data_IF_013539905672
#
_entry.id   IF_013539905672
#
_cell.length_a   1.000
_cell.length_b   1.000
_cell.length_c   1.000
_cell.angle_alpha   90.00
_cell.angle_beta   90.00
_cell.angle_gamma   90.00
#
_symmetry.space_group_name_H-M   'P 1'
#
loop_
_entity.id
_entity.type
_entity.pdbx_description
1 polymer ?
#
# COMPACT_ATOMS: atom_id res chain seq x y z
N UNK A 1 4.25 -5.50 22.23
CA UNK A 1 4.88 -4.71 23.01
C UNK A 1 4.51 -2.91 22.71
N UNK A 2 4.29 -2.64 21.42
CA UNK A 2 3.14 -1.22 21.28
C UNK A 2 2.51 -1.01 22.41
N UNK A 3 1.56 -1.76 22.25
CA UNK A 3 0.27 -1.27 23.35
C UNK A 3 0.90 -1.11 25.08
N UNK A 4 1.64 -1.88 25.51
CA UNK A 4 2.17 -1.41 27.00
C UNK A 4 2.83 -0.22 26.87
N UNK A 5 3.50 0.05 25.61
CA UNK A 5 4.23 1.12 25.95
C UNK A 5 4.30 2.36 25.50
N UNK A 6 2.80 2.70 24.73
CA UNK A 6 2.01 3.65 24.66
C UNK A 6 1.25 3.83 25.81
N UNK A 7 0.59 3.00 26.92
CA UNK A 7 -0.02 3.12 27.76
C UNK A 7 0.94 3.55 29.24
N UNK A 8 2.91 2.78 29.07
CA UNK A 8 3.48 3.45 29.89
C UNK A 8 3.51 4.71 29.75
N UNK A 9 4.01 5.54 28.51
CA UNK A 9 3.97 6.93 28.06
C UNK A 9 3.25 7.72 28.44
N UNK A 10 1.44 7.35 28.38
CA UNK A 10 0.54 7.97 28.91
C UNK A 10 0.73 8.14 29.98
N UNK A 11 0.48 7.10 30.92
CA UNK A 11 0.57 7.25 32.14
C UNK A 11 1.51 7.88 33.47
N UNK A 12 2.97 7.58 33.05
CA UNK A 12 3.83 7.75 34.00
C UNK A 12 4.79 8.78 33.15
N UNK A 13 4.51 9.09 31.62
CA UNK A 13 5.43 10.38 30.89
C UNK A 13 4.90 11.77 31.08
N UNK A 14 3.86 11.36 30.85
CA UNK A 14 2.35 12.67 30.86
C UNK A 14 2.24 12.69 29.04
N UNK A 15 2.39 11.91 28.26
CA UNK A 15 2.92 12.29 26.73
C UNK A 15 1.61 12.28 26.50
N UNK A 16 1.41 13.03 24.98
CA UNK A 16 0.50 13.10 24.34
C UNK A 16 0.60 12.25 23.26
N UNK A 17 0.42 10.90 23.42
CA UNK A 17 0.36 9.51 22.61
C UNK A 17 -0.78 9.57 21.79
N UNK A 18 -0.54 9.03 19.86
CA UNK A 18 -0.77 8.67 19.32
C UNK A 18 -0.45 6.90 18.64
N UNK A 19 -2.31 6.59 18.20
CA UNK A 19 -1.88 5.34 17.54
C UNK A 19 -2.35 5.62 16.26
N UNK A 20 -1.77 4.91 15.26
CA UNK A 20 -2.21 5.20 13.50
C UNK A 20 -2.04 4.34 13.11
N UNK A 21 -3.13 4.13 12.66
CA UNK A 21 -3.30 2.24 11.69
C UNK A 21 -3.48 2.73 10.44
N UNK A 22 -3.46 2.05 9.24
CA UNK A 22 -3.69 2.23 7.89
C UNK A 22 -5.10 2.50 7.42
N UNK A 23 -6.09 1.54 8.16
CA UNK A 23 -7.54 1.63 7.71
C UNK A 23 -8.03 2.30 9.26
N UNK A 24 -9.68 2.93 9.67
CA UNK A 24 -10.56 3.07 10.43
C UNK A 24 -11.10 1.47 11.11
N UNK A 25 -11.00 0.65 10.38
CA UNK A 25 -11.09 -1.16 10.64
C UNK A 25 -10.41 -1.58 11.43
N UNK A 26 -8.72 -1.56 11.30
CA UNK A 26 -7.70 -2.06 11.55
C UNK A 26 -7.63 -0.98 13.26
N UNK A 27 -7.76 0.44 13.39
CA UNK A 27 -7.77 1.17 14.40
C UNK A 27 -8.74 0.52 15.20
N UNK A 28 -9.90 0.54 14.81
CA UNK A 28 -10.95 -0.26 15.63
C UNK A 28 -10.73 -1.26 16.48
N UNK A 29 -9.47 -2.66 16.25
CA UNK A 29 -9.09 -3.70 16.93
C UNK A 29 -8.19 -3.06 17.63
N UNK A 30 -7.40 -2.20 17.84
CA UNK A 30 -6.58 -1.69 18.50
C UNK A 30 -7.55 -1.09 19.66
N UNK A 31 -8.06 -0.27 19.42
CA UNK A 31 -8.97 0.51 20.01
C UNK A 31 -9.75 -0.35 21.07
N UNK A 32 -10.07 -1.44 21.00
CA UNK A 32 -10.90 -2.66 21.43
C UNK A 32 -9.85 -3.12 22.58
N UNK A 33 -8.57 -2.90 22.06
CA UNK A 33 -7.47 -3.72 22.96
C UNK A 33 -7.46 -3.19 23.91
N UNK A 34 -6.93 -1.66 23.51
CA UNK A 34 -6.53 -0.91 24.35
C UNK A 34 -7.38 -0.18 25.79
N UNK A 35 -8.76 -0.29 25.15
CA UNK A 35 -10.03 -0.24 26.42
C UNK A 35 -9.73 -1.27 26.96
N UNK A 36 -9.95 -2.41 26.77
CA UNK A 36 -9.56 -3.89 27.54
C UNK A 36 -8.82 -3.64 28.77
N UNK A 37 -7.13 -3.03 27.70
CA UNK A 37 -6.45 -2.89 29.03
C UNK A 37 -6.34 -2.07 30.39
N UNK A 38 -6.81 -1.14 29.83
CA UNK A 38 -7.46 0.60 30.49
C UNK A 38 -8.29 0.56 31.62
N UNK A 39 -8.85 -0.86 31.72
CA UNK A 39 -9.71 -1.57 32.78
C UNK A 39 -8.91 -1.60 33.74
N UNK A 40 -7.78 -2.30 33.82
CA UNK A 40 -6.88 -2.43 34.81
C UNK A 40 -5.85 -1.15 35.47
N UNK A 41 -6.36 -0.03 34.59
CA UNK A 41 -5.59 1.05 35.79
C UNK A 41 -6.85 2.21 35.97
N UNK A 42 -7.13 2.50 37.29
CA UNK A 42 -8.14 3.90 38.20
C UNK A 42 -7.75 4.94 37.79
N UNK A 43 -6.63 5.22 36.85
CA UNK A 43 -6.02 6.54 36.67
C UNK A 43 -6.72 6.84 35.08
N UNK A 44 -7.00 5.68 34.57
CA UNK A 44 -7.36 6.03 32.97
C UNK A 44 -8.82 6.14 32.91
N UNK A 45 -9.14 7.44 32.19
CA UNK A 45 -10.63 7.83 31.71
C UNK A 45 -10.62 7.46 30.45
N UNK A 46 -11.61 6.70 29.74
CA UNK A 46 -12.04 6.16 28.07
C UNK A 46 -13.09 7.13 27.62
N UNK A 47 -12.80 7.93 26.71
CA UNK A 47 -13.70 8.56 26.11
C UNK A 47 -13.92 7.55 24.39
N UNK A 48 -15.11 6.88 24.59
CA UNK A 48 -15.82 6.12 23.67
C UNK A 48 -15.27 6.63 22.07
N UNK A 49 -16.31 8.20 22.28
CA UNK A 49 -16.80 9.07 21.11
C UNK A 49 -15.34 9.52 20.56
N UNK A 50 -14.30 10.10 20.93
CA UNK A 50 -12.94 10.73 20.53
C UNK A 50 -12.06 9.01 20.35
N UNK A 51 -12.28 7.95 20.72
CA UNK A 51 -11.10 7.15 20.44
C UNK A 51 -10.53 7.17 21.47
N UNK A 52 -10.32 8.17 22.74
CA UNK A 52 -9.24 8.48 23.53
C UNK A 52 -8.96 7.99 24.40
N UNK A 53 -7.97 7.58 25.48
CA UNK A 53 -7.49 7.92 26.87
C UNK A 53 -6.89 8.69 27.52
N UNK A 54 -7.45 9.25 28.67
CA UNK A 54 -6.60 9.94 29.33
C UNK A 54 -6.31 9.75 30.38
N UNK A 55 -5.18 9.80 30.79
CA UNK A 55 -4.26 9.89 32.50
C UNK A 55 -4.79 10.92 33.19
N UNK A 56 -4.93 10.76 34.26
CA UNK A 56 -5.14 11.88 35.34
C UNK A 56 -3.76 12.78 35.67
N UNK A 57 -2.85 12.39 35.42
CA UNK A 57 -1.95 13.24 34.98
C UNK A 57 -1.10 14.26 34.02
N UNK A 58 -2.51 13.87 33.12
CA UNK A 58 -2.33 14.93 32.08
C UNK A 58 -1.55 14.01 30.65
N UNK A 59 -1.22 12.71 30.33
CA UNK A 59 -1.36 12.20 29.44
C UNK A 59 -2.30 11.75 28.64
N UNK A 60 -1.95 11.18 26.98
CA UNK A 60 -3.52 10.78 26.60
C UNK A 60 -2.49 9.79 25.30
N UNK A 61 -3.74 8.97 25.20
CA UNK A 61 -3.80 8.07 23.79
C UNK A 61 -4.92 8.40 23.16
N UNK A 62 -4.58 8.65 21.64
CA UNK A 62 -5.62 8.79 20.62
C UNK A 62 -5.73 7.82 19.41
N UNK A 63 -6.78 7.46 19.35
CA UNK A 63 -6.73 6.28 17.78
C UNK A 63 -7.33 7.16 16.52
N UNK A 64 -5.89 7.21 15.25
CA UNK A 64 -6.45 7.60 14.34
C UNK A 64 -5.91 6.59 13.73
N UNK A 65 -6.09 6.99 12.18
CA UNK A 65 -6.70 5.84 10.69
C UNK A 65 -5.46 7.10 9.72
N UNK A 66 -4.85 6.29 8.97
CA UNK A 66 -3.78 6.91 7.59
C UNK A 66 -4.97 7.05 6.32
N UNK A 67 -6.07 6.56 6.59
CA UNK A 67 -6.83 6.36 5.49
C UNK A 67 -6.97 7.90 4.81
N UNK A 68 -7.06 9.38 5.75
CA UNK A 68 -7.58 10.62 5.53
C UNK A 68 -6.06 10.86 5.95
N UNK A 69 -5.06 11.27 5.26
CA UNK A 69 -3.27 11.67 6.45
C UNK A 69 -3.62 13.41 6.63
N UNK A 70 -4.54 14.15 5.43
CA UNK A 70 -4.75 15.11 5.99
C UNK A 70 -5.30 15.88 6.83
N UNK A 71 -6.27 14.86 7.53
CA UNK A 71 -6.74 15.88 9.20
C UNK A 71 -6.40 15.22 10.16
N UNK A 72 -4.79 14.11 10.05
CA UNK A 72 -3.73 14.16 11.43
C UNK A 72 -3.00 15.85 11.46
N UNK A 73 -3.00 16.23 10.81
CA UNK A 73 -2.24 17.79 11.13
C UNK A 73 -2.82 18.72 12.39
N UNK A 74 -1.31 19.15 12.67
CA UNK A 74 -2.03 20.25 13.83
C UNK A 74 -1.97 19.42 15.23
N UNK A 75 -1.30 18.58 15.68
CA UNK A 75 -1.66 17.97 16.83
C UNK A 75 -0.07 17.91 17.58
N UNK A 76 0.51 18.58 18.59
CA UNK A 76 1.89 18.60 19.17
C UNK A 76 1.98 16.89 20.06
N UNK A 77 2.77 15.84 19.77
CA UNK A 77 3.22 14.60 19.98
C UNK A 77 4.07 14.52 20.89
N UNK A 78 4.21 13.55 21.95
CA UNK A 78 5.80 13.37 22.52
C UNK A 78 5.73 11.68 21.80
N UNK A 79 4.75 11.11 22.02
CA UNK A 79 5.26 9.70 20.87
C UNK A 79 3.87 9.42 20.20
N UNK A 80 4.64 8.05 19.58
CA UNK A 80 3.65 7.98 18.38
C UNK A 80 3.94 6.68 18.07
N UNK A 81 2.83 5.37 17.57
CA UNK A 81 2.83 4.23 17.15
C UNK A 81 2.19 4.30 15.75
N UNK A 82 3.46 3.80 14.68
CA UNK A 82 2.71 3.67 13.38
C UNK A 82 2.62 1.93 13.33
N UNK A 83 1.52 1.59 13.35
CA UNK A 83 0.85 0.11 13.31
C UNK A 83 0.55 -0.43 11.68
N UNK A 84 1.18 -0.86 11.28
CA UNK A 84 1.37 -1.70 9.99
C UNK A 84 1.73 -0.68 8.86
N UNK A 85 2.53 0.22 9.41
CA UNK A 85 3.56 1.37 8.54
C UNK A 85 3.64 0.75 7.11
N UNK A 86 4.39 -0.28 6.57
CA UNK A 86 4.54 -0.58 5.51
C UNK A 86 3.34 -0.38 4.15
N UNK A 87 2.02 -0.32 5.00
CA UNK A 87 1.11 -0.29 4.29
C UNK A 87 0.51 1.19 4.37
N UNK A 88 1.08 2.04 4.65
CA UNK A 88 0.53 3.40 4.81
C UNK A 88 1.33 4.15 3.77
N UNK A 89 0.84 5.62 3.15
CA UNK A 89 1.33 6.40 2.35
C UNK A 89 2.15 6.61 3.09
N UNK A 90 3.67 6.99 2.57
CA UNK A 90 5.10 7.58 2.71
C UNK A 90 5.09 8.58 3.28
N UNK A 91 3.99 9.58 2.50
CA UNK A 91 3.88 11.11 2.91
C UNK A 91 3.81 10.82 4.47
N UNK A 92 3.24 10.20 5.23
CA UNK A 92 2.44 10.15 6.63
C UNK A 92 3.62 10.26 7.61
N UNK A 93 4.67 9.95 7.11
CA UNK A 93 6.01 10.27 8.19
C UNK A 93 6.38 11.23 8.12
N UNK A 94 6.95 11.29 6.79
CA UNK A 94 7.63 12.77 6.38
C UNK A 94 7.05 14.51 6.07
N UNK A 95 5.84 14.03 6.12
CA UNK A 95 5.41 15.28 5.88
C UNK A 95 4.34 15.57 6.85
N UNK A 96 3.37 14.98 7.64
CA UNK A 96 2.42 14.39 8.88
C UNK A 96 3.28 14.41 9.95
N UNK A 97 4.17 13.20 10.03
CA UNK A 97 3.95 12.58 11.90
C UNK A 97 5.22 13.22 12.46
N UNK A 98 6.35 13.11 11.25
CA UNK A 98 7.54 13.78 11.40
C UNK A 98 7.49 15.29 12.49
N UNK A 99 7.19 16.21 11.57
CA UNK A 99 6.90 17.37 12.18
C UNK A 99 5.56 17.57 13.39
N UNK A 100 4.75 16.69 13.82
CA UNK A 100 4.30 16.77 14.80
C UNK A 100 4.86 16.31 16.17
N UNK A 101 6.43 15.63 15.93
CA UNK A 101 7.06 14.89 17.04
C UNK A 101 7.86 16.50 17.58
N UNK A 102 8.50 17.40 16.17
CA UNK A 102 9.07 18.21 16.28
C UNK A 102 9.41 18.90 17.13
N UNK A 103 8.18 19.80 18.10
CA UNK A 103 7.94 20.63 18.89
C UNK A 103 8.30 20.09 20.50
N UNK A 104 8.02 18.64 20.33
CA UNK A 104 8.51 18.23 21.75
C UNK A 104 9.75 17.14 21.54
N UNK A 105 10.18 17.55 20.92
CA UNK A 105 11.59 16.03 20.87
C UNK A 105 10.88 14.62 20.90
N UNK A 106 10.18 14.50 20.30
CA UNK A 106 9.05 13.24 20.25
C UNK A 106 9.62 11.79 19.47
N UNK A 107 9.29 10.78 20.25
CA UNK A 107 9.68 9.32 19.73
C UNK A 107 8.91 8.97 18.89
N UNK A 108 8.71 8.07 17.78
CA UNK A 108 8.31 7.09 17.06
C UNK A 108 8.40 5.93 17.31
N UNK A 109 7.52 4.55 16.70
CA UNK A 109 7.90 3.23 17.14
C UNK A 109 6.95 2.99 15.83
N UNK A 110 7.57 2.21 14.96
CA UNK A 110 6.92 1.92 13.83
C UNK A 110 6.79 0.00 13.84
N UNK A 111 5.36 -0.38 13.72
CA UNK A 111 5.19 -1.95 13.70
C UNK A 111 4.90 -2.14 12.30
N UNK A 112 5.45 -3.48 11.80
CA UNK A 112 4.69 -3.62 10.64
C UNK A 112 5.14 -4.84 9.83
N UNK A 113 5.17 -5.66 9.32
CA UNK A 113 5.12 -6.76 8.45
C UNK A 113 6.39 -6.02 6.99
N UNK A 114 7.17 -6.92 6.38
CA UNK A 114 7.61 -6.22 5.41
C UNK A 114 7.26 -6.74 4.09
N UNK A 115 6.72 -5.30 3.49
CA UNK A 115 6.59 -5.71 2.25
C UNK A 115 7.25 -4.89 0.91
N UNK A 116 7.63 -5.72 0.56
CA UNK A 116 8.72 -5.57 -0.51
C UNK A 116 9.74 -4.51 0.11
N UNK A 117 10.62 -4.10 -0.93
CA UNK A 117 11.54 -2.65 -0.43
C UNK A 117 10.89 -1.30 -0.69
N UNK A 118 9.94 -1.11 -0.02
CA UNK A 118 9.36 0.09 0.72
C UNK A 118 9.70 1.57 1.27
N UNK A 119 9.45 2.79 1.79
CA UNK A 119 9.37 3.63 2.48
C UNK A 119 9.55 2.94 4.26
N UNK A 120 8.93 1.76 4.57
CA UNK A 120 9.34 0.99 5.93
C UNK A 120 10.53 0.43 5.87
N UNK A 121 10.94 -0.38 4.37
CA UNK A 121 11.98 -0.97 4.49
C UNK A 121 12.85 -0.09 4.73
N UNK A 122 13.69 1.52 4.00
CA UNK A 122 14.74 2.65 4.37
C UNK A 122 14.53 2.96 5.92
N UNK A 123 13.29 3.07 6.38
CA UNK A 123 13.87 3.18 8.31
C UNK A 123 14.37 2.28 8.91
N UNK A 124 13.56 1.04 8.21
CA UNK A 124 14.39 -0.35 8.45
C UNK A 124 15.80 -0.03 8.38
N UNK A 125 16.12 0.26 7.72
CA UNK A 125 17.77 0.37 6.72
C UNK A 125 18.39 1.52 7.64
N UNK A 126 17.53 3.21 8.02
CA UNK A 126 18.27 3.67 8.80
C UNK A 126 18.57 2.96 10.05
N UNK A 127 17.61 2.05 10.74
CA UNK A 127 17.95 1.90 12.05
C UNK A 127 19.19 0.79 12.20
N UNK A 128 19.56 0.23 11.08
CA UNK A 128 20.81 -0.44 11.24
C UNK A 128 22.28 0.00 11.02
N UNK A 129 21.86 1.14 10.42
CA UNK A 129 23.44 2.30 10.37
C UNK A 129 23.73 2.89 11.86
N UNK A 130 25.16 2.43 12.15
CA UNK A 130 25.00 3.11 13.28
C UNK A 130 25.48 4.20 13.10
N UNK A 131 25.49 4.82 11.58
CA UNK A 131 25.96 6.58 11.99
C UNK A 131 24.13 7.21 12.17
N UNK A 132 23.63 6.25 11.95
CA UNK A 132 21.98 6.85 12.50
C UNK A 132 21.73 7.03 13.98
N UNK A 133 22.03 7.27 14.78
CA UNK A 133 22.18 6.81 16.23
C UNK A 133 20.72 7.22 16.58
N UNK A 134 19.94 8.03 16.25
CA UNK A 134 18.68 8.16 16.44
C UNK A 134 17.76 6.86 16.15
N UNK A 135 17.88 6.26 14.98
CA UNK A 135 17.45 5.09 14.14
C UNK A 135 18.05 3.83 15.37
N UNK A 136 16.82 2.95 15.42
CA UNK A 136 16.99 1.48 15.95
C UNK A 136 15.93 0.48 15.41
N UNK A 137 16.80 -0.49 14.82
CA UNK A 137 15.78 -1.64 14.15
C UNK A 137 15.63 -2.75 14.64
N UNK A 138 14.98 -3.61 14.68
CA UNK A 138 14.55 -4.41 15.54
C UNK A 138 13.70 -5.84 14.33
N UNK A 139 13.94 -7.31 14.43
CA UNK A 139 13.55 -7.99 13.75
C UNK A 139 12.99 -9.48 14.67
N UNK A 140 11.90 -9.89 14.22
CA UNK A 140 11.04 -10.73 15.15
C UNK A 140 10.17 -11.93 14.20
N UNK A 141 10.86 -13.19 14.29
CA UNK A 141 10.07 -14.23 13.54
C UNK A 141 9.47 -14.68 14.51
N UNK A 142 8.27 -15.43 13.65
CA UNK A 142 6.63 -16.18 14.55
C UNK A 142 7.77 -17.29 15.59
N UNK A 143 8.65 -17.87 14.92
CA UNK A 143 9.46 -18.91 15.94
C UNK A 143 9.88 -18.61 17.29
N UNK A 144 9.95 -17.12 17.13
CA UNK A 144 10.90 -16.35 18.78
C UNK A 144 9.11 -15.93 19.70
N UNK A 145 8.02 -16.26 19.02
CA UNK A 145 7.19 -15.99 20.04
C UNK A 145 6.71 -17.29 20.66
N UNK A 146 6.85 -16.95 22.30
CA UNK A 146 6.83 -18.11 22.81
C UNK A 146 4.83 -18.64 23.29
N UNK A 147 4.47 -17.77 22.60
CA UNK A 147 2.67 -17.86 22.56
C UNK A 147 2.30 -18.71 21.35
N UNK A 148 3.23 -18.72 19.95
CA UNK A 148 2.84 -19.86 18.96
C UNK A 148 3.57 -21.21 19.09
N UNK A 149 2.63 -22.31 19.28
CA UNK A 149 3.92 -23.57 19.12
C UNK A 149 4.13 -23.81 17.86
N UNK A 150 5.34 -24.37 18.24
CA UNK A 150 6.40 -24.60 16.97
C UNK A 150 5.76 -25.54 15.65
N UNK A 151 4.90 -26.40 16.28
CA UNK A 151 4.15 -27.47 15.21
C UNK A 151 3.45 -26.69 14.18
N UNK A 152 2.51 -25.46 15.10
CA UNK A 152 1.78 -24.85 14.25
C UNK A 152 2.25 -23.89 13.36
N UNK A 153 3.65 -23.48 13.60
CA UNK A 153 4.36 -22.57 12.66
C UNK A 153 5.19 -23.60 11.39
N UNK A 154 5.17 -24.50 11.83
CA UNK A 154 5.74 -25.65 10.94
C UNK A 154 5.10 -26.13 9.70
N UNK A 155 4.04 -26.70 10.21
CA UNK A 155 2.29 -26.73 9.38
C UNK A 155 2.01 -25.45 8.17
N UNK A 156 2.10 -24.26 9.12
CA UNK A 156 2.05 -23.22 7.66
C UNK A 156 3.09 -22.95 6.70
N UNK A 157 4.06 -23.37 7.28
CA UNK A 157 5.45 -23.47 6.21
C UNK A 157 4.98 -24.55 5.09
N UNK A 158 4.75 -26.04 5.48
CA UNK A 158 4.24 -26.63 4.52
C UNK A 158 2.94 -26.49 3.38
N UNK A 159 1.90 -25.31 4.16
CA UNK A 159 1.02 -25.39 3.70
C UNK A 159 0.68 -24.13 2.85
N UNK A 160 1.82 -23.39 2.64
CA UNK A 160 2.30 -21.87 2.33
C UNK A 160 3.37 -21.93 1.41
N UNK A 161 3.24 -20.90 0.70
CA UNK A 161 4.34 -20.68 -0.33
C UNK A 161 5.82 -19.94 0.16
N UNK A 162 6.68 -20.17 -0.33
CA UNK A 162 8.34 -19.76 0.51
C UNK A 162 8.00 -18.15 0.53
N UNK A 163 7.80 -17.77 -0.61
CA UNK A 163 7.82 -15.86 0.07
C UNK A 163 6.72 -15.65 0.70
N UNK A 164 5.45 -16.01 0.67
CA UNK A 164 4.94 -15.88 1.84
C UNK A 164 4.71 -16.03 3.23
N UNK A 165 5.23 -17.21 3.26
CA UNK A 165 6.55 -17.68 4.75
C UNK A 165 7.30 -16.58 4.95
N UNK A 166 8.35 -16.41 3.89
CA UNK A 166 9.48 -15.35 4.73
C UNK A 166 9.22 -14.13 4.98
N UNK A 167 8.69 -13.69 4.00
CA UNK A 167 7.75 -12.31 4.63
C UNK A 167 6.98 -11.94 5.86
N UNK A 168 5.90 -12.84 5.89
CA UNK A 168 4.82 -12.77 6.84
C UNK A 168 5.33 -13.57 8.25
N UNK A 169 6.22 -14.70 8.24
CA UNK A 169 6.45 -15.74 8.92
C UNK A 169 7.86 -15.03 9.65
N UNK A 170 8.75 -15.14 8.84
CA UNK A 170 10.52 -15.07 8.87
C UNK A 170 10.42 -13.38 9.36
N UNK A 171 9.44 -12.53 8.95
CA UNK A 171 9.90 -11.35 8.23
C UNK A 171 11.02 -10.82 7.76
N UNK A 172 10.92 -11.14 6.77
CA UNK A 172 12.29 -10.99 5.65
C UNK A 172 11.88 -10.14 4.64
N UNK A 173 12.58 -9.32 4.65
CA UNK A 173 12.42 -8.28 3.02
C UNK A 173 13.06 -9.03 2.05
N UNK A 174 12.31 -9.25 1.21
CA UNK A 174 12.45 -10.23 -0.20
C UNK A 174 12.44 -9.33 -0.92
N UNK A 175 13.53 -9.07 -1.54
CA UNK A 175 13.65 -9.03 -3.09
C UNK A 175 12.23 -9.57 -3.82
N UNK A 176 12.90 -8.44 -5.20
CA UNK A 176 11.33 -8.96 -5.99
C UNK A 176 12.14 -9.90 -6.75
N UNK A 177 12.69 -10.93 -6.21
CA UNK A 177 12.97 -12.38 -6.79
C UNK A 177 11.92 -13.43 -6.98
N UNK A 178 10.92 -13.01 -6.67
CA UNK A 178 9.57 -13.77 -6.73
C UNK A 178 8.49 -13.16 -7.59
N UNK A 179 8.92 -11.67 -7.73
CA UNK A 179 7.71 -11.22 -8.68
C UNK A 179 7.93 -11.28 -10.52
N UNK A 180 7.22 -11.91 -11.25
CA UNK A 180 7.52 -11.64 -12.79
C UNK A 180 8.46 -10.51 -13.17
N UNK A 181 8.17 -9.30 -12.54
CA UNK A 181 9.05 -8.00 -12.84
C UNK A 181 9.66 -7.56 -11.77
N UNK A 182 11.04 -7.22 -11.97
CA UNK A 182 12.27 -6.72 -10.93
C UNK A 182 12.31 -5.12 -11.51
N UNK A 183 12.23 -4.21 -10.13
CA UNK A 183 13.00 -2.90 -10.42
C UNK A 183 11.65 -1.86 -10.89
N UNK A 184 10.64 -2.51 -10.29
CA UNK A 184 8.93 -1.77 -10.96
C UNK A 184 9.55 -0.19 -10.83
N UNK A 185 9.59 0.09 -9.20
CA UNK A 185 9.82 1.27 -8.84
C UNK A 185 11.06 1.99 -9.76
N UNK A 186 12.02 1.36 -9.68
CA UNK A 186 13.14 2.49 -10.70
C UNK A 186 12.70 2.56 -11.89
N UNK A 187 12.07 1.62 -12.39
CA UNK A 187 11.46 1.86 -13.85
C UNK A 187 10.04 2.66 -13.54
N UNK A 188 9.45 2.84 -12.97
CA UNK A 188 8.16 3.60 -12.61
C UNK A 188 8.01 5.11 -12.80
N UNK A 189 9.15 5.88 -14.13
CA UNK A 189 9.90 7.51 -13.83
C UNK A 189 9.00 8.38 -15.06
N UNK A 190 7.66 7.33 -15.26
CA UNK A 190 6.81 8.45 -16.53
C UNK A 190 5.89 9.63 -15.58
N UNK A 191 6.47 10.75 -16.12
CA UNK A 191 5.61 12.01 -15.92
C UNK A 191 3.96 11.63 -15.42
N UNK A 192 3.86 12.41 -14.46
CA UNK A 192 2.64 12.52 -14.34
C UNK A 192 1.60 13.49 -15.05
N UNK A 193 1.64 14.00 -16.09
CA UNK A 193 0.93 14.34 -17.26
C UNK A 193 1.37 14.69 -18.44
N UNK A 194 1.78 13.74 -19.04
CA UNK A 194 2.28 13.56 -20.19
C UNK A 194 0.85 14.52 -21.17
N UNK A 195 1.73 14.59 -22.14
CA UNK A 195 0.37 15.24 -23.39
C UNK A 195 0.95 14.55 -25.25
N UNK A 196 -0.14 15.05 -25.82
CA UNK A 196 0.54 14.05 -26.82
C UNK A 196 1.31 14.69 -27.76
N UNK A 197 2.29 14.22 -28.72
CA UNK A 197 3.57 14.97 -29.01
C UNK A 197 3.54 14.77 -30.65
N UNK A 198 3.60 15.69 -31.55
CA UNK A 198 3.18 15.38 -32.70
C UNK A 198 4.45 14.62 -33.11
N UNK A 199 4.17 14.04 -34.70
CA UNK A 199 4.77 13.26 -35.13
C UNK A 199 5.73 11.92 -34.20
N UNK A 200 5.22 12.00 -32.88
CA UNK A 200 5.34 10.16 -32.17
C UNK A 200 4.74 9.48 -32.69
N UNK A 201 5.26 8.17 -32.21
CA UNK A 201 4.63 6.57 -32.41
C UNK A 201 4.01 6.14 -31.30
N UNK A 202 3.00 6.11 -30.56
CA UNK A 202 2.19 6.01 -29.76
C UNK A 202 1.46 4.51 -30.24
N UNK A 203 1.66 3.62 -29.10
CA UNK A 203 1.35 2.12 -29.15
C UNK A 203 0.66 1.73 -27.71
N UNK A 204 0.05 0.93 -28.30
CA UNK A 204 -0.94 0.22 -26.77
C UNK A 204 -1.32 -1.30 -26.58
N UNK A 205 -2.20 -0.99 -25.24
CA UNK A 205 -2.93 -2.66 -25.17
C UNK A 205 -3.84 -2.44 -24.49
N UNK A 206 -5.24 -3.21 -24.79
CA UNK A 206 -6.56 -3.32 -23.59
C UNK A 206 -6.37 -4.54 -23.69
N UNK A 207 -6.72 -4.41 -22.04
CA UNK A 207 -6.97 -5.83 -21.58
C UNK A 207 -8.40 -5.60 -21.37
N UNK A 208 -9.41 -6.42 -21.35
CA UNK A 208 -11.07 -6.78 -21.14
C UNK A 208 -11.26 -7.32 -19.32
N UNK A 209 -11.65 -6.20 -18.95
CA UNK A 209 -12.56 -6.59 -17.65
C UNK A 209 -13.93 -7.23 -17.56
N UNK A 210 -14.66 -7.87 -17.01
CA UNK A 210 -15.83 -8.83 -16.82
C UNK A 210 -16.73 -7.61 -15.45
N UNK A 211 -17.57 -8.13 -14.90
CA UNK A 211 -18.33 -7.05 -14.41
C UNK A 211 -18.03 -7.10 -12.77
N UNK A 212 -17.13 -7.76 -12.71
CA UNK A 212 -16.16 -7.22 -11.84
C UNK A 212 -14.39 -6.82 -11.77
N UNK A 213 -14.00 -6.88 -12.76
CA UNK A 213 -12.87 -7.14 -13.30
C UNK A 213 -12.49 -5.29 -13.92
N UNK A 214 -11.51 -5.30 -13.84
CA UNK A 214 -11.74 -3.74 -14.43
C UNK A 214 -11.02 -3.69 -16.11
N UNK A 215 -11.69 -3.51 -16.90
CA UNK A 215 -10.77 -3.02 -18.38
C UNK A 215 -9.97 -1.71 -18.09
N UNK A 216 -8.19 -2.06 -18.78
CA UNK A 216 -7.74 -1.45 -18.59
C UNK A 216 -6.82 -0.53 -20.06
N UNK A 217 -6.54 0.25 -20.52
CA UNK A 217 -6.25 0.68 -21.55
C UNK A 217 -4.44 1.26 -21.05
N UNK A 218 -3.37 0.87 -21.93
CA UNK A 218 -2.52 1.60 -21.86
C UNK A 218 -1.64 1.84 -23.06
N UNK A 219 -1.13 3.26 -22.94
CA UNK A 219 -0.50 3.76 -24.41
C UNK A 219 0.97 3.65 -23.79
N UNK A 220 1.76 3.99 -24.81
CA UNK A 220 3.58 4.17 -24.62
C UNK A 220 3.61 4.70 -25.36
N UNK A 221 4.36 5.34 -25.58
CA UNK A 221 5.47 6.24 -26.60
C UNK A 221 6.62 5.56 -27.00
N UNK A 222 6.64 4.69 -27.83
CA UNK A 222 7.58 3.78 -28.89
C UNK A 222 8.78 4.34 -28.84
N UNK A 223 8.90 5.42 -28.61
CA UNK A 223 10.32 5.86 -28.72
C UNK A 223 10.84 6.01 -27.72
N UNK A 224 10.52 6.86 -26.52
CA UNK A 224 10.86 7.20 -25.19
C UNK A 224 10.44 6.43 -24.24
N UNK A 225 9.96 5.01 -24.54
CA UNK A 225 9.29 3.77 -23.62
C UNK A 225 8.33 4.59 -22.65
N UNK A 226 8.17 5.09 -22.89
CA UNK A 226 7.26 5.54 -21.75
C UNK A 226 5.91 5.82 -21.52
N UNK A 227 5.40 5.09 -20.61
CA UNK A 227 3.73 4.71 -20.52
C UNK A 227 2.98 6.58 -20.37
N UNK A 228 2.32 6.57 -21.45
CA UNK A 228 1.86 8.13 -21.41
C UNK A 228 -0.11 8.06 -21.25
N UNK A 229 -0.39 7.28 -21.43
CA UNK A 229 -2.01 6.58 -21.08
C UNK A 229 -2.39 5.85 -20.03
N UNK A 230 -2.88 5.22 -19.04
CA UNK A 230 -3.73 4.57 -18.43
C UNK A 230 -4.83 4.79 -18.27
N UNK A 231 -6.07 4.10 -18.76
CA UNK A 231 -7.41 4.17 -18.67
C UNK A 231 -7.98 3.04 -17.74
N UNK A 232 -8.34 3.27 -16.77
CA UNK A 232 -8.99 2.39 -15.78
C UNK A 232 -10.41 2.31 -15.80
N UNK A 233 -11.28 1.25 -15.82
CA UNK A 233 -12.86 1.39 -15.80
C UNK A 233 -13.51 -0.14 -15.70
N UNK A 234 -14.67 -0.02 -14.46
CA UNK A 234 -15.42 -0.92 -14.15
C UNK A 234 -16.40 -1.18 -14.41
N UNK A 235 -17.34 -2.14 -14.33
CA UNK A 235 -19.28 -1.70 -14.43
C UNK A 235 -19.78 -1.14 -15.19
N UNK A 236 -19.05 -0.40 -16.53
CA UNK A 236 -19.68 0.00 -17.55
C UNK A 236 -19.93 -0.66 -18.65
N UNK A 237 -21.21 -0.18 -19.05
CA UNK A 237 -21.59 -1.03 -20.74
C UNK A 237 -21.21 -0.80 -21.66
N UNK A 238 -20.66 -2.12 -22.61
CA UNK A 238 -20.08 -1.98 -23.75
C UNK A 238 -19.52 -0.76 -24.52
N UNK A 239 -20.94 -0.27 -24.79
CA UNK A 239 -20.76 1.05 -25.33
C UNK A 239 -20.38 2.32 -25.07
N UNK A 240 -20.52 2.36 -23.63
CA UNK A 240 -19.81 3.25 -23.06
C UNK A 240 -18.04 3.23 -22.91
N UNK A 241 -17.46 1.58 -22.97
CA UNK A 241 -16.42 0.98 -23.20
C UNK A 241 -15.84 1.88 -24.24
N UNK A 242 -16.19 1.40 -25.54
CA UNK A 242 -15.53 1.60 -26.58
C UNK A 242 -15.33 3.03 -26.92
N UNK A 243 -16.94 3.97 -26.45
CA UNK A 243 -16.45 5.38 -26.46
C UNK A 243 -15.35 6.19 -25.61
N UNK A 244 -14.88 5.39 -24.29
CA UNK A 244 -13.50 5.79 -23.86
C UNK A 244 -12.69 5.71 -24.81
N UNK A 245 -12.35 4.31 -25.37
CA UNK A 245 -11.05 3.68 -26.13
C UNK A 245 -11.11 4.79 -27.16
N UNK A 246 -12.36 5.34 -28.09
CA UNK A 246 -12.47 6.02 -29.18
C UNK A 246 -11.92 7.63 -28.73
N UNK A 247 -12.25 7.95 -27.50
CA UNK A 247 -11.91 9.43 -27.12
C UNK A 247 -10.15 9.06 -27.01
N UNK A 248 -10.10 8.06 -26.51
CA UNK A 248 -8.44 8.03 -25.77
C UNK A 248 -7.35 7.94 -27.65
N UNK A 249 -8.64 7.04 -28.65
CA UNK A 249 -7.58 7.29 -29.59
C UNK A 249 -7.77 8.50 -30.44
N UNK A 250 -8.48 9.28 -30.81
CA UNK A 250 -8.66 10.97 -30.96
C UNK A 250 -7.58 11.57 -30.44
N UNK A 251 -7.36 11.52 -28.93
CA UNK A 251 -6.69 12.56 -28.16
C UNK A 251 -5.17 12.20 -28.80
N UNK A 252 -4.35 10.90 -28.54
CA UNK A 252 -3.66 10.29 -28.78
C UNK A 252 -2.57 9.73 -30.18
N UNK A 253 -3.75 9.35 -31.06
CA UNK A 253 -3.54 8.51 -32.36
C UNK A 253 -2.75 7.06 -32.49
N UNK A 254 -2.87 6.78 -31.71
CA UNK A 254 -1.93 5.84 -31.80
C UNK A 254 -2.11 4.82 -32.77
N UNK A 255 -1.07 4.31 -33.33
CA UNK A 255 -0.79 3.51 -34.44
C UNK A 255 -1.18 2.23 -34.53
N UNK A 256 -0.87 1.51 -33.11
CA UNK A 256 -2.15 0.38 -32.76
C UNK A 256 -2.20 0.11 -31.55
N UNK A 257 -3.43 -0.31 -31.36
CA UNK A 257 -3.68 -1.29 -30.06
C UNK A 257 -4.10 -2.34 -30.27
N UNK A 258 -3.37 -3.40 -28.91
CA UNK A 258 -3.40 -4.93 -28.77
C UNK A 258 -4.66 -4.99 -28.30
N UNK A 259 -5.15 -5.99 -28.20
CA UNK A 259 -6.38 -6.57 -27.48
C UNK A 259 -7.03 -7.78 -27.38
N UNK A 260 -6.66 -8.48 -26.33
CA UNK A 260 -6.95 -9.87 -26.45
C UNK A 260 -8.22 -10.42 -26.77
N UNK A 261 -8.09 -11.47 -27.68
CA UNK A 261 -8.76 -12.00 -28.62
C UNK A 261 -9.79 -13.34 -28.00
N UNK A 262 -10.85 -12.99 -26.96
CA UNK A 262 -11.51 -13.73 -26.18
C UNK A 262 -12.90 -13.82 -26.41
N UNK A 263 -13.69 -15.11 -26.28
CA UNK A 263 -15.39 -14.53 -26.56
C UNK A 263 -16.11 -13.31 -26.41
N UNK A 264 -15.42 -12.26 -26.04
CA UNK A 264 -16.34 -10.94 -25.10
C UNK A 264 -15.29 -10.19 -26.26
N UNK A 265 -13.72 -10.21 -26.00
CA UNK A 265 -13.01 -9.24 -26.88
C UNK A 265 -13.18 -9.29 -28.13
N UNK A 266 -14.10 -10.39 -29.15
CA UNK A 266 -14.23 -10.69 -30.49
C UNK A 266 -14.99 -9.56 -30.51
N UNK A 267 -16.44 -9.54 -30.24
CA UNK A 267 -17.29 -8.39 -30.46
C UNK A 267 -17.00 -7.19 -30.04
N UNK A 268 -16.35 -7.03 -29.62
CA UNK A 268 -15.75 -5.91 -28.89
C UNK A 268 -14.70 -5.04 -30.01
N UNK A 269 -13.90 -5.81 -30.22
CA UNK A 269 -12.63 -5.51 -31.24
C UNK A 269 -13.18 -5.37 -32.49
N UNK A 270 -14.57 -6.20 -33.36
CA UNK A 270 -14.87 -6.06 -34.82
C UNK A 270 -15.52 -4.60 -34.84
N UNK A 271 -16.57 -4.39 -33.32
CA UNK A 271 -17.42 -2.97 -33.18
C UNK A 271 -16.41 -1.48 -33.29
N UNK A 272 -15.51 -1.94 -32.99
CA UNK A 272 -14.08 -0.84 -32.76
C UNK A 272 -13.70 -0.55 -34.08
N UNK A 273 -13.27 -2.09 -34.52
CA UNK A 273 -12.49 -1.80 -35.94
C UNK A 273 -13.00 -1.21 -36.56
N UNK A 274 -15.19 -1.28 -36.73
CA UNK A 274 -15.69 -0.82 -37.57
C UNK A 274 -15.95 0.84 -37.47
N UNK A 275 -15.94 1.38 -35.99
CA UNK A 275 -15.62 2.78 -35.50
C UNK A 275 -14.11 3.34 -36.40
N UNK A 276 -13.40 2.48 -36.37
CA UNK A 276 -12.35 3.23 -37.14
C UNK A 276 -10.83 3.40 -36.14
N UNK A 277 -11.23 2.38 -35.34
CA UNK A 277 -10.28 2.62 -34.19
C UNK A 277 -9.31 1.39 -34.37
N UNK A 278 -7.29 1.50 -34.19
CA UNK A 278 -6.72 0.66 -35.14
C UNK A 278 -6.38 -0.30 -33.81
N UNK A 279 -7.24 -1.46 -33.49
CA UNK A 279 -7.18 -2.05 -32.78
C UNK A 279 -6.77 -3.59 -33.33
N UNK A 280 -5.93 -4.45 -33.01
CA UNK A 280 -5.57 -4.82 -33.44
C UNK A 280 -5.50 -6.76 -32.33
N UNK A 281 -6.50 -7.60 -32.63
CA UNK A 281 -6.53 -8.71 -32.06
C UNK A 281 -5.34 -9.53 -31.61
N UNK A 282 -5.06 -10.00 -29.93
CA UNK A 282 -3.77 -10.84 -29.64
C UNK A 282 -4.40 -11.66 -28.95
N UNK A 283 -4.38 -13.15 -29.21
CA UNK A 283 -3.77 -14.54 -28.83
C UNK A 283 -3.01 -15.16 -28.15
N UNK A 284 -3.02 -14.90 -26.94
CA UNK A 284 -1.97 -15.74 -25.87
C UNK A 284 -1.65 -17.01 -26.49
N UNK A 285 -0.53 -17.80 -26.59
CA UNK A 285 -0.55 -19.15 -26.71
C UNK A 285 -0.56 -19.93 -25.14
N UNK A 286 -0.88 -20.76 -25.93
CA UNK A 286 -1.60 -21.93 -24.44
C UNK A 286 -0.20 -21.68 -23.46
N UNK A 287 -0.85 -22.08 -22.19
CA UNK A 287 0.49 -22.24 -21.39
C UNK A 287 1.09 -23.75 -21.36
N UNK A 288 1.74 -23.87 -21.73
CA UNK A 288 3.23 -24.86 -21.50
C UNK A 288 3.01 -25.56 -20.79
N UNK A 289 3.07 -26.37 -20.08
CA UNK A 289 2.63 -27.46 -19.05
C UNK A 289 4.14 -27.49 -18.65
N UNK A 290 5.23 -27.36 -18.19
CA UNK A 290 6.40 -27.86 -17.75
C UNK A 290 6.08 -29.34 -17.20
N UNK A 291 6.27 -30.13 -17.68
CA UNK A 291 6.77 -31.51 -16.85
C UNK A 291 7.95 -31.34 -16.06
#
# INVERSE_FOLDING_TARGET
>A
MGKWLILDYAMNRNYACWWVSPTYRMASQVWRDLKRMSRNFEQLTVSQNEMRIDAKKGGSIEIRSAHLPDVLRGAGLNFVVLDEAAFMPPEIWGEIVRPMLSDKSGGALFLSTPYGRNWFYDLYMAGRDRRQQEWRSFQYTSYQNPYIPREEIDSIRAATSSSVFRAEYMAEFLDDDGLVFRGIHAAATAPAHPRPLEGRLYVGGIDWGRSRDFTVITLIDAETRQVVAVERFNQVGWALQRGRIAALCALWKPAYLWAEENSIGAVNLEALQADGVPVRPFRPLPPVKRR
#
